data_IF_516739779040
#
_entry.id   IF_516739779040
#
_cell.length_a   1.000
_cell.length_b   1.000
_cell.length_c   1.000
_cell.angle_alpha   90.00
_cell.angle_beta   90.00
_cell.angle_gamma   90.00
#
_symmetry.space_group_name_H-M   'P 1'
#
loop_
_entity.id
_entity.type
_entity.pdbx_description
1 polymer ?
#
# COMPACT_ATOMS: atom_id res chain seq x y z
N UNK A 1 -4.54 -10.24 16.18
CA UNK A 1 -4.59 -9.31 15.66
C UNK A 1 -6.15 -9.18 14.59
N UNK A 2 -6.63 -7.99 15.26
CA UNK A 2 -7.64 -7.09 14.69
C UNK A 2 -7.96 -6.37 13.17
N UNK A 3 -8.21 -6.41 12.80
CA UNK A 3 -8.27 -6.44 11.07
C UNK A 3 -8.77 -4.86 11.37
N UNK A 4 -8.40 -3.72 10.61
CA UNK A 4 -8.27 -1.95 10.69
C UNK A 4 -7.70 -1.37 9.39
N UNK A 5 -8.15 -0.63 8.92
CA UNK A 5 -7.49 0.22 7.96
C UNK A 5 -8.09 1.77 8.54
N UNK A 6 -6.65 2.51 8.69
CA UNK A 6 -6.61 3.81 8.58
C UNK A 6 -6.35 4.49 7.75
N UNK A 7 -7.32 5.68 6.62
CA UNK A 7 -7.35 5.90 5.76
C UNK A 7 -7.46 7.34 5.84
N UNK A 8 -6.34 8.40 4.75
CA UNK A 8 -6.51 9.51 4.65
C UNK A 8 -6.04 10.03 3.13
N UNK A 9 -6.97 10.76 2.60
CA UNK A 9 -7.44 11.28 1.08
C UNK A 9 -6.61 12.38 0.49
N UNK A 10 -5.73 12.44 -0.51
CA UNK A 10 -5.09 13.55 -1.24
C UNK A 10 -5.47 14.77 -0.37
N UNK A 11 -5.17 15.42 0.29
CA UNK A 11 -5.32 16.90 0.83
C UNK A 11 -6.15 16.77 1.63
N UNK A 12 -6.93 15.86 2.61
CA UNK A 12 -7.60 15.78 3.38
C UNK A 12 -6.56 16.35 4.95
N UNK A 13 -7.61 16.85 5.16
CA UNK A 13 -7.34 18.01 6.98
C UNK A 13 -7.02 16.27 7.80
N UNK A 14 -8.39 15.71 7.82
CA UNK A 14 -8.52 14.79 8.52
C UNK A 14 -8.34 13.70 8.13
N UNK A 15 -8.72 12.26 8.59
CA UNK A 15 -8.63 10.80 8.33
C UNK A 15 -9.27 9.75 8.94
N UNK A 16 -9.67 8.74 8.30
CA UNK A 16 -10.90 7.88 8.77
C UNK A 16 -10.55 6.54 9.11
N UNK A 17 -11.22 5.89 10.14
CA UNK A 17 -10.84 4.78 10.82
C UNK A 17 -11.98 3.49 10.22
N UNK A 18 -11.75 2.27 10.12
CA UNK A 18 -12.32 1.44 9.25
C UNK A 18 -12.34 0.34 9.95
N UNK A 19 -13.32 -0.80 10.41
CA UNK A 19 -13.56 -1.62 10.94
C UNK A 19 -14.29 -2.62 10.34
N UNK A 20 -14.31 -4.11 10.31
CA UNK A 20 -15.03 -5.46 9.81
C UNK A 20 -16.32 -4.86 10.01
N UNK A 21 -17.46 -4.46 9.27
CA UNK A 21 -18.49 -4.83 9.77
C UNK A 21 -19.19 -5.90 10.70
N UNK A 22 -18.63 -7.17 10.35
CA UNK A 22 -19.45 -8.41 11.11
C UNK A 22 -20.61 -8.71 9.94
N UNK A 23 -21.99 -8.52 11.31
CA UNK A 23 -22.66 -8.94 10.09
C UNK A 23 -23.98 -7.62 9.77
N UNK A 24 -23.47 -6.64 10.21
CA UNK A 24 -23.77 -5.30 9.81
C UNK A 24 -23.36 -5.32 8.05
N UNK A 25 -24.23 -3.99 7.41
CA UNK A 25 -24.01 -3.94 6.04
C UNK A 25 -23.05 -2.84 6.15
N UNK A 26 -21.51 -3.35 6.36
CA UNK A 26 -20.29 -2.42 6.04
C UNK A 26 -20.93 -0.99 4.47
N UNK A 27 -20.37 -0.20 4.83
CA UNK A 27 -21.06 1.42 3.67
C UNK A 27 -19.49 0.95 2.82
N UNK A 28 -18.63 0.67 3.49
CA UNK A 28 -16.92 0.45 2.59
C UNK A 28 -16.87 -1.32 2.37
N UNK A 29 -16.36 -1.61 0.49
CA UNK A 29 -16.11 -2.54 0.30
C UNK A 29 -14.27 -2.15 -0.13
N UNK A 30 -13.44 -2.96 0.84
CA UNK A 30 -12.82 -3.26 0.98
C UNK A 30 -12.00 -4.01 0.29
N UNK A 31 -10.85 -3.86 -1.07
CA UNK A 31 -10.41 -4.65 -1.83
C UNK A 31 -8.36 -5.25 -1.76
N UNK A 32 -8.10 -5.83 -0.71
CA UNK A 32 -6.58 -6.24 -1.32
C UNK A 32 -6.15 -7.11 -2.11
N UNK A 33 -6.05 -7.03 -3.46
CA UNK A 33 -5.98 -7.51 -4.84
C UNK A 33 -4.78 -8.13 -4.78
N UNK A 34 -3.85 -8.98 -4.37
CA UNK A 34 -2.49 -9.57 -4.67
C UNK A 34 -2.37 -10.01 -6.46
N UNK A 35 -0.84 -9.42 -6.91
CA UNK A 35 -0.57 -9.55 -8.33
C UNK A 35 -0.16 -10.85 -8.77
N UNK A 36 -0.19 -12.03 -7.35
CA UNK A 36 -0.08 -13.31 -8.15
C UNK A 36 -0.98 -14.04 -8.43
N UNK A 37 -1.26 -14.71 -9.66
CA UNK A 37 -2.29 -15.26 -9.67
C UNK A 37 -2.97 -16.51 -9.08
N UNK A 38 -2.37 -17.18 -8.65
CA UNK A 38 -2.58 -18.05 -7.39
C UNK A 38 -2.78 -17.97 -5.91
N UNK A 39 -2.91 -16.21 -5.68
CA UNK A 39 -3.34 -15.68 -4.32
C UNK A 39 -4.55 -15.49 -4.31
N UNK A 40 -5.28 -15.55 -2.81
CA UNK A 40 -6.44 -15.49 -2.57
C UNK A 40 -6.50 -13.85 -2.62
N UNK A 41 -8.08 -13.21 -3.26
CA UNK A 41 -8.10 -11.75 -3.03
C UNK A 41 -8.58 -11.19 -1.08
N UNK A 42 -8.56 -10.29 -0.68
CA UNK A 42 -8.83 -10.13 0.21
C UNK A 42 -10.31 -9.23 0.31
N UNK A 43 -11.82 -9.66 0.35
CA UNK A 43 -12.47 -8.30 0.29
C UNK A 43 -13.25 -8.56 1.12
N UNK A 44 -13.52 -6.96 2.46
CA UNK A 44 -13.88 -6.91 3.47
C UNK A 44 -14.94 -6.02 3.23
N UNK A 45 -16.23 -6.12 4.06
CA UNK A 45 -17.12 -5.20 4.04
C UNK A 45 -16.84 -4.43 5.72
N UNK A 46 -16.86 -3.20 5.28
CA UNK A 46 -15.87 -2.30 6.77
C UNK A 46 -17.20 -1.34 7.10
N UNK A 47 -16.98 -0.85 8.04
CA UNK A 47 -17.37 0.70 8.56
C UNK A 47 -16.90 1.16 9.47
N UNK A 48 -17.08 2.57 9.14
CA UNK A 48 -16.73 3.54 9.89
C UNK A 48 -16.61 3.82 10.92
N UNK A 49 -15.32 3.75 12.06
CA UNK A 49 -15.70 3.88 13.21
C UNK A 49 -14.93 5.12 13.91
N UNK A 50 -15.33 5.82 15.22
CA UNK A 50 -14.36 6.62 15.75
C UNK A 50 -13.70 5.79 16.61
N UNK A 51 -13.61 4.85 17.15
CA UNK A 51 -12.35 3.92 17.61
C UNK A 51 -11.20 3.78 17.32
N UNK A 52 -10.11 3.63 18.21
CA UNK A 52 -8.33 3.48 17.52
C UNK A 52 -8.32 2.52 18.00
N UNK A 53 -7.95 1.34 17.37
CA UNK A 53 -7.54 0.31 17.83
C UNK A 53 -6.38 0.02 18.38
N UNK A 54 -5.97 -0.91 19.23
CA UNK A 54 -4.22 -1.02 18.82
C UNK A 54 -4.11 -1.79 18.19
N UNK A 55 -2.61 -1.15 17.18
CA UNK A 55 -2.18 -1.81 15.87
C UNK A 55 -1.14 -2.45 17.19
N UNK A 56 -0.91 -3.71 16.75
CA UNK A 56 -0.20 -4.76 17.13
C UNK A 56 1.13 -4.19 16.62
N UNK A 57 2.70 -4.26 17.27
CA UNK A 57 4.01 -3.97 16.17
C UNK A 57 4.15 -5.14 15.61
N UNK A 58 4.42 -5.04 14.52
CA UNK A 58 5.14 -5.94 13.30
C UNK A 58 6.19 -6.13 13.67
N UNK A 59 6.63 -7.84 13.82
CA UNK A 59 8.13 -8.24 14.13
C UNK A 59 8.55 -7.51 12.35
N UNK A 60 9.66 -7.18 12.39
CA UNK A 60 10.24 -6.94 11.07
C UNK A 60 11.91 -8.25 11.17
N UNK A 61 11.04 -9.08 10.39
CA UNK A 61 12.29 -10.32 9.74
C UNK A 61 13.34 -9.50 9.22
N UNK A 62 14.65 -8.97 9.47
CA UNK A 62 15.53 -8.42 8.69
C UNK A 62 16.03 -9.23 7.52
N UNK A 63 15.49 -9.34 6.24
CA UNK A 63 15.71 -10.09 5.22
C UNK A 63 16.96 -9.36 4.48
N UNK A 64 18.03 -9.66 4.09
CA UNK A 64 19.03 -8.77 3.04
C UNK A 64 17.45 -8.45 1.63
N UNK A 65 17.96 -7.03 1.42
CA UNK A 65 17.21 -6.90 0.09
C UNK A 65 17.78 -7.56 -1.01
N UNK A 66 16.67 -8.06 -2.51
CA UNK A 66 16.73 -8.86 -2.95
C UNK A 66 17.56 -8.95 -4.25
N UNK A 67 18.48 -7.08 -3.74
CA UNK A 67 19.16 -6.73 -4.83
C UNK A 67 20.36 -5.83 -4.10
N UNK A 68 21.81 -6.25 -4.15
CA UNK A 68 22.63 -5.30 -4.27
C UNK A 68 22.24 -3.69 -5.38
N UNK A 69 23.05 -2.92 -5.15
CA UNK A 69 23.49 -1.50 -6.08
C UNK A 69 23.96 -2.45 -7.44
N UNK A 70 25.17 -2.83 -7.67
CA UNK A 70 25.72 -3.81 -8.42
C UNK A 70 24.72 -4.48 -9.38
N UNK A 71 24.03 -5.52 -8.78
CA UNK A 71 23.65 -6.49 -9.38
C UNK A 71 21.83 -5.71 -9.77
N UNK A 72 21.29 -4.99 -9.23
CA UNK A 72 20.43 -3.91 -9.67
C UNK A 72 21.08 -3.09 -11.07
N UNK A 73 21.83 -2.04 -11.02
CA UNK A 73 22.46 -2.08 -12.35
C UNK A 73 22.83 -2.55 -13.35
N UNK A 74 22.95 -3.61 -13.50
CA UNK A 74 23.27 -4.98 -13.90
C UNK A 74 21.82 -5.33 -14.64
N UNK A 75 20.77 -5.32 -13.92
CA UNK A 75 19.58 -5.67 -14.23
C UNK A 75 18.41 -4.72 -15.28
N UNK A 76 19.14 -3.68 -14.67
CA UNK A 76 18.79 -2.43 -15.57
C UNK A 76 19.25 -2.56 -17.18
N UNK A 77 20.89 -2.84 -16.89
CA UNK A 77 20.92 -2.66 -18.60
C UNK A 77 20.50 -3.86 -19.33
N UNK A 78 20.20 -5.24 -18.41
CA UNK A 78 19.48 -6.36 -19.20
C UNK A 78 18.60 -6.35 -19.70
N UNK A 79 17.86 -5.23 -18.91
CA UNK A 79 16.28 -4.83 -19.49
C UNK A 79 16.24 -3.87 -20.79
N UNK A 80 17.09 -3.25 -20.29
CA UNK A 80 17.36 -2.00 -21.49
C UNK A 80 17.86 -2.68 -22.94
N UNK A 81 18.57 -3.81 -22.85
CA UNK A 81 18.97 -4.81 -23.98
C UNK A 81 18.15 -5.44 -24.50
N UNK A 82 17.19 -6.06 -23.61
CA UNK A 82 15.86 -6.68 -23.88
C UNK A 82 14.58 -5.79 -24.63
N UNK A 83 14.46 -4.83 -23.72
CA UNK A 83 13.46 -3.77 -24.70
C UNK A 83 13.61 -3.50 -26.16
N UNK A 84 14.96 -3.38 -26.49
CA UNK A 84 15.85 -3.19 -27.69
C UNK A 84 15.36 -4.16 -28.76
N UNK A 85 15.71 -5.15 -28.21
CA UNK A 85 15.81 -6.53 -29.17
C UNK A 85 14.33 -7.06 -29.32
N UNK A 86 13.51 -7.15 -28.39
CA UNK A 86 11.91 -7.89 -27.90
C UNK A 86 10.93 -6.91 -28.28
N UNK A 87 11.44 -5.74 -29.21
CA UNK A 87 10.46 -4.44 -29.21
C UNK A 87 9.47 -4.13 -28.24
N UNK A 88 9.91 -4.25 -26.94
CA UNK A 88 8.77 -4.21 -26.05
C UNK A 88 8.71 -2.44 -25.89
N UNK A 89 7.79 -2.17 -25.27
CA UNK A 89 7.56 0.04 -25.06
C UNK A 89 7.99 -0.01 -23.68
N UNK A 90 7.81 -0.86 -22.46
CA UNK A 90 8.31 -0.11 -21.42
C UNK A 90 7.85 -0.99 -20.74
N UNK A 91 9.18 -1.03 -19.57
CA UNK A 91 9.25 -2.49 -18.66
C UNK A 91 9.48 -1.73 -17.66
N UNK A 92 8.80 -1.82 -16.06
CA UNK A 92 9.24 -1.52 -14.86
C UNK A 92 9.52 -2.44 -13.99
N UNK A 93 10.78 -2.14 -13.45
CA UNK A 93 11.57 -3.48 -12.45
C UNK A 93 11.66 -2.63 -11.11
N UNK A 94 11.24 -3.57 -10.30
CA UNK A 94 11.30 -2.96 -8.79
C UNK A 94 12.62 -3.60 -7.58
N UNK A 95 12.70 -2.98 -6.77
CA UNK A 95 13.89 -3.61 -5.67
C UNK A 95 13.08 -3.69 -4.37
N UNK A 96 13.51 -4.41 -3.57
CA UNK A 96 13.48 -4.10 -1.54
C UNK A 96 14.08 -4.04 -1.16
N UNK A 97 14.16 -3.54 -0.38
CA UNK A 97 15.06 -3.04 1.16
C UNK A 97 14.04 -3.51 2.34
N UNK A 98 14.83 -4.22 2.74
CA UNK A 98 14.23 -4.94 4.12
C UNK A 98 14.86 -4.53 5.51
N UNK A 99 14.60 -4.10 6.74
CA UNK A 99 15.43 -3.64 8.05
C UNK A 99 14.74 -4.37 9.34
N UNK A 100 15.82 -4.54 9.91
CA UNK A 100 14.76 -5.31 11.21
C UNK A 100 15.08 -3.61 12.22
N UNK A 101 13.89 -3.91 12.73
CA UNK A 101 12.90 -2.61 13.45
C UNK A 101 13.46 -2.98 15.12
N UNK A 102 13.92 -2.12 16.13
CA UNK A 102 13.87 -2.50 17.45
C UNK A 102 12.72 -2.46 17.97
N UNK A 103 12.25 -1.67 17.26
CA UNK A 103 10.27 -1.20 17.98
C UNK A 103 9.77 -0.84 16.48
N UNK A 104 8.29 -1.11 16.40
CA UNK A 104 7.44 -0.59 15.68
C UNK A 104 6.24 0.30 16.30
N UNK A 105 6.10 1.15 15.49
CA UNK A 105 5.31 2.21 16.02
C UNK A 105 4.22 2.95 14.50
N UNK A 106 3.68 1.80 14.16
CA UNK A 106 2.97 1.99 12.51
C UNK A 106 2.07 3.26 12.48
N UNK A 107 1.26 3.31 14.08
CA UNK A 107 0.39 4.61 14.20
C UNK A 107 0.86 5.71 13.90
N UNK A 108 2.03 6.49 14.63
CA UNK A 108 2.60 7.28 14.42
C UNK A 108 3.47 7.65 13.33
N UNK A 109 4.26 6.71 13.14
CA UNK A 109 4.85 6.46 11.12
C UNK A 109 3.47 6.68 10.45
N UNK A 110 2.25 6.82 10.41
CA UNK A 110 1.24 6.81 9.48
C UNK A 110 0.74 8.34 9.99
N UNK A 111 0.88 8.68 10.74
CA UNK A 111 0.42 10.26 11.59
C UNK A 111 1.77 11.27 10.92
N UNK A 112 3.00 10.27 10.91
CA UNK A 112 4.21 11.18 10.03
C UNK A 112 4.23 11.55 8.72
N UNK A 113 3.74 10.19 8.35
CA UNK A 113 3.30 9.90 6.60
C UNK A 113 2.06 11.60 6.16
N UNK A 114 1.16 11.54 6.57
CA UNK A 114 0.24 12.20 6.33
C UNK A 114 0.50 13.86 6.77
N UNK A 115 1.23 13.81 7.91
CA UNK A 115 1.83 15.44 7.71
C UNK A 115 2.93 15.61 6.86
N UNK A 116 4.03 14.38 6.43
CA UNK A 116 4.89 14.38 5.28
C UNK A 116 4.68 14.83 3.95
N UNK A 117 3.44 14.13 3.58
CA UNK A 117 3.15 14.19 2.20
C UNK A 117 1.52 14.57 2.39
N UNK A 118 0.81 15.52 2.24
CA UNK A 118 -0.34 15.88 2.79
C UNK A 118 -1.19 15.86 1.26
N UNK A 119 -0.47 15.43 0.30
CA UNK A 119 -1.16 15.58 -1.22
C UNK A 119 -1.35 13.82 -1.70
N UNK A 120 -0.63 13.03 -0.52
CA UNK A 120 -0.74 11.65 -1.10
C UNK A 120 -1.89 10.96 -0.54
N UNK A 121 -2.19 10.02 -1.22
CA UNK A 121 -3.34 8.76 -0.22
C UNK A 121 -2.14 8.14 0.63
N UNK A 122 -2.59 8.34 1.78
CA UNK A 122 -1.62 7.58 3.12
C UNK A 122 -2.77 6.50 3.72
N UNK A 123 -2.26 5.50 3.97
CA UNK A 123 -3.06 4.17 4.69
C UNK A 123 -2.40 3.64 5.64
N UNK A 124 -3.02 3.05 6.15
CA UNK A 124 -2.35 1.81 7.17
C UNK A 124 -3.72 0.59 7.71
N UNK A 125 -3.06 -0.03 7.05
CA UNK A 125 -3.60 -1.55 7.00
C UNK A 125 -3.01 -2.78 7.66
N UNK A 126 -4.14 -3.21 8.79
CA UNK A 126 -3.93 -4.29 9.67
C UNK A 126 -4.49 -5.05 9.41
N UNK A 127 -4.22 -6.49 8.79
CA UNK A 127 -5.27 -7.85 9.18
C UNK A 127 -4.25 -9.02 9.07
N UNK A 128 -4.95 -10.15 9.79
CA UNK A 128 -4.50 -11.25 10.57
C UNK A 128 -3.63 -11.91 9.12
N UNK A 129 -4.21 -11.66 7.81
CA UNK A 129 -3.42 -13.16 6.99
C UNK A 129 -2.50 -12.04 6.42
N UNK A 130 -2.48 -10.94 6.09
CA UNK A 130 -1.27 -10.37 5.25
C UNK A 130 -0.54 -9.48 6.40
N UNK A 131 -0.47 -9.25 7.05
CA UNK A 131 0.38 -8.31 8.83
C UNK A 131 -0.07 -6.72 8.39
N UNK A 132 0.79 -6.15 8.32
CA UNK A 132 0.67 -4.37 8.80
C UNK A 132 1.13 -3.72 7.56
N UNK A 133 0.38 -3.31 6.38
CA UNK A 133 0.81 -2.66 5.14
C UNK A 133 0.52 -1.01 5.35
N UNK A 134 1.32 -0.18 5.02
CA UNK A 134 0.91 1.35 5.24
C UNK A 134 2.06 1.96 3.92
N UNK A 135 1.56 2.58 3.53
CA UNK A 135 1.96 3.56 2.38
C UNK A 135 1.63 5.13 2.66
N UNK A 136 2.02 5.96 1.49
CA UNK A 136 1.41 7.31 0.99
C UNK A 136 2.02 7.57 -0.34
N UNK A 137 0.77 7.00 -1.26
CA UNK A 137 1.09 6.72 -2.66
C UNK A 137 0.65 8.39 -3.43
N UNK A 138 1.36 8.78 -4.29
CA UNK A 138 1.61 9.89 -4.86
C UNK A 138 0.66 9.55 -6.02
N UNK A 139 -0.17 8.56 -6.59
CA UNK A 139 -0.59 8.01 -7.78
C UNK A 139 -1.79 7.63 -7.32
N UNK A 140 -3.12 8.22 -8.17
CA UNK A 140 -4.70 7.57 -8.32
C UNK A 140 -4.82 6.70 -9.37
N UNK A 141 -4.70 5.86 -9.11
CA UNK A 141 -4.86 4.85 -10.11
C UNK A 141 -6.27 4.87 -10.94
N UNK A 142 -7.28 4.73 -10.09
CA UNK A 142 -8.69 5.31 -10.30
C UNK A 142 -9.47 6.06 -9.66
N UNK A 143 -10.69 6.94 -9.63
CA UNK A 143 -11.91 7.23 -8.68
C UNK A 143 -13.08 7.35 -9.54
N UNK A 144 -13.93 6.90 -8.83
CA UNK A 144 -15.11 7.58 -9.80
C UNK A 144 -16.19 7.72 -8.97
N UNK A 145 -17.54 8.68 -9.11
CA UNK A 145 -18.69 9.00 -9.09
C UNK A 145 -19.71 8.99 -10.22
N UNK A 146 -21.05 8.67 -9.56
CA UNK A 146 -21.87 9.46 -10.63
C UNK A 146 -22.01 8.83 -12.27
N UNK A 147 -21.65 8.00 -12.69
CA UNK A 147 -20.97 7.48 -13.60
C UNK A 147 -19.66 8.47 -13.97
N UNK A 148 -19.14 9.24 -13.77
CA UNK A 148 -17.78 9.46 -14.32
C UNK A 148 -16.29 9.28 -13.55
N UNK A 149 -15.48 8.87 -14.21
CA UNK A 149 -14.09 8.14 -13.46
C UNK A 149 -13.05 8.65 -14.35
N UNK A 150 -12.45 8.83 -13.26
CA UNK A 150 -10.91 9.74 -13.18
C UNK A 150 -9.81 9.14 -13.38
N UNK A 151 -9.08 9.46 -13.57
CA UNK A 151 -7.04 8.39 -13.30
C UNK A 151 -5.95 9.64 -13.53
N UNK A 152 -5.22 9.40 -12.62
CA UNK A 152 -3.93 10.06 -12.76
C UNK A 152 -2.86 8.89 -13.05
N UNK A 153 -2.34 9.30 -14.38
CA UNK A 153 -0.52 8.19 -14.22
C UNK A 153 0.24 9.14 -14.32
N UNK A 154 1.29 8.87 -13.39
CA UNK A 154 2.45 9.14 -12.45
C UNK A 154 3.75 9.03 -13.59
N UNK A 155 4.48 9.33 -14.14
CA UNK A 155 5.97 9.08 -14.80
C UNK A 155 6.86 10.17 -14.88
N UNK A 156 8.06 10.14 -14.72
CA UNK A 156 9.01 11.10 -14.49
C UNK A 156 10.67 10.91 -14.22
#
# INVERSE_FOLDING_TARGET
METVLYFSAPGASDFKIFQPSGNDVGNVLFDMVPFMKESRSLRLSLKETQSEPLINPAEATGKQGNYTRKEYEQLIEKTRQHIAVEGWGKVVISRSQSFKLKESRPLEWFHALRQRYPNACVYLFQHPECGVWMGATPELLISGQAGELQSMSLAG
#
